data_IF_040689773481
#
_entry.id   IF_040689773481
#
_cell.length_a   1.000
_cell.length_b   1.000
_cell.length_c   1.000
_cell.angle_alpha   90.00
_cell.angle_beta   90.00
_cell.angle_gamma   90.00
#
_symmetry.space_group_name_H-M   'P 1'
#
loop_
_entity.id
_entity.type
_entity.pdbx_description
1 polymer ?
#
# COMPACT_ATOMS: atom_id res chain seq x y z
N UNK A 1 4.51 -20.72 -33.09
CA UNK A 1 5.65 -20.63 -32.37
C UNK A 1 5.18 -19.62 -30.99
N UNK A 2 5.85 -19.87 -29.65
CA UNK A 2 5.70 -18.48 -28.43
C UNK A 2 4.59 -18.58 -27.83
N UNK A 3 4.38 -19.60 -26.75
CA UNK A 3 3.90 -19.34 -25.75
C UNK A 3 4.64 -18.39 -25.52
N UNK A 4 3.84 -16.97 -25.03
CA UNK A 4 4.66 -15.76 -24.14
C UNK A 4 4.47 -16.48 -23.18
N UNK A 5 5.82 -16.95 -22.11
CA UNK A 5 5.91 -17.14 -20.99
C UNK A 5 5.66 -16.04 -19.89
N UNK A 6 4.52 -16.11 -19.45
CA UNK A 6 4.27 -15.61 -18.26
C UNK A 6 4.74 -14.93 -17.58
N UNK A 7 6.29 -13.91 -17.23
CA UNK A 7 7.08 -14.00 -16.69
C UNK A 7 6.65 -13.72 -15.00
N UNK A 8 7.63 -14.83 -14.32
CA UNK A 8 6.74 -14.95 -13.00
C UNK A 8 6.86 -14.08 -12.18
N UNK A 9 5.59 -13.49 -11.35
CA UNK A 9 5.80 -12.32 -10.57
C UNK A 9 7.11 -12.13 -9.57
N UNK A 10 7.53 -12.96 -9.58
CA UNK A 10 9.04 -12.63 -8.95
C UNK A 10 10.36 -11.99 -9.87
N UNK A 11 10.12 -12.69 -10.77
CA UNK A 11 11.22 -11.87 -11.60
C UNK A 11 10.42 -10.40 -12.37
N UNK A 12 9.45 -10.28 -12.01
CA UNK A 12 9.13 -8.96 -12.60
C UNK A 12 9.48 -8.40 -11.40
N UNK A 13 9.11 -8.63 -10.07
CA UNK A 13 9.64 -7.64 -8.77
C UNK A 13 10.93 -7.47 -8.69
N UNK A 14 11.79 -8.66 -8.87
CA UNK A 14 13.75 -8.60 -8.88
C UNK A 14 13.46 -7.22 -10.00
N UNK A 15 13.39 -7.34 -11.49
CA UNK A 15 13.43 -6.14 -12.47
C UNK A 15 13.42 -5.28 -11.68
N UNK A 16 11.97 -4.87 -10.69
CA UNK A 16 11.49 -3.50 -10.70
C UNK A 16 12.74 -2.87 -8.87
N UNK A 17 12.70 -4.06 -8.31
CA UNK A 17 13.89 -3.73 -6.86
C UNK A 17 15.32 -3.34 -7.80
N UNK A 18 16.07 -4.05 -8.86
CA UNK A 18 17.17 -4.12 -9.39
C UNK A 18 17.34 -2.75 -9.79
N UNK A 19 16.35 -2.17 -10.99
CA UNK A 19 16.14 -0.94 -11.49
C UNK A 19 16.02 1.00 -10.52
N UNK A 20 15.76 0.48 -9.24
CA UNK A 20 15.14 1.68 -8.35
C UNK A 20 16.50 2.09 -7.73
N UNK A 21 16.38 3.45 -7.75
CA UNK A 21 17.93 3.98 -7.10
C UNK A 21 17.38 4.71 -5.82
N UNK A 22 15.78 4.28 -5.36
CA UNK A 22 15.07 5.45 -4.35
C UNK A 22 15.60 4.38 -2.83
N UNK A 23 16.49 4.68 -2.49
CA UNK A 23 17.01 3.65 -1.69
C UNK A 23 15.82 4.27 -0.26
N UNK A 24 14.95 4.80 0.05
CA UNK A 24 13.76 4.60 1.04
C UNK A 24 13.01 3.54 0.62
N UNK A 25 12.42 3.45 -0.30
CA UNK A 25 11.65 2.98 -1.30
C UNK A 25 12.45 0.93 -1.08
N UNK A 26 13.44 0.98 -0.94
CA UNK A 26 14.33 -0.18 -0.77
C UNK A 26 14.16 -0.50 0.40
N UNK A 27 14.77 0.33 1.65
CA UNK A 27 14.66 -0.07 3.10
C UNK A 27 12.93 -0.57 3.38
N UNK A 28 11.96 0.41 2.86
CA UNK A 28 10.70 -0.21 3.50
C UNK A 28 10.32 -1.42 2.99
N UNK A 29 10.59 -1.82 1.19
CA UNK A 29 10.31 -3.38 1.16
C UNK A 29 11.55 -4.26 1.63
N UNK A 30 12.68 -3.87 1.84
CA UNK A 30 13.54 -4.32 3.40
C UNK A 30 12.76 -5.41 4.08
N UNK A 31 12.14 -4.08 4.48
CA UNK A 31 11.54 -4.13 6.28
C UNK A 31 10.10 -4.76 6.68
N UNK A 32 9.58 -4.93 5.02
CA UNK A 32 8.29 -5.92 4.73
C UNK A 32 8.57 -6.89 4.55
N UNK A 33 9.96 -7.55 4.42
CA UNK A 33 10.47 -8.69 3.95
C UNK A 33 11.18 -9.60 5.18
N UNK A 34 11.68 -8.87 5.70
CA UNK A 34 12.53 -9.33 7.03
C UNK A 34 11.48 -9.73 8.16
N UNK A 35 10.04 -9.52 7.84
CA UNK A 35 9.53 -9.57 9.13
C UNK A 35 9.53 -8.45 10.01
N UNK A 36 10.39 -7.87 10.39
CA UNK A 36 10.42 -6.82 11.65
C UNK A 36 9.37 -5.79 11.17
N UNK A 37 8.07 -6.17 12.34
CA UNK A 37 6.93 -6.72 12.72
C UNK A 37 6.55 -4.79 12.77
N UNK A 38 6.54 -4.20 11.78
CA UNK A 38 6.30 -2.83 11.03
C UNK A 38 4.38 -2.14 12.10
N UNK A 39 4.20 -3.67 12.16
CA UNK A 39 2.78 -3.33 12.89
C UNK A 39 3.31 -3.29 14.28
N UNK A 40 3.72 -4.33 14.95
CA UNK A 40 4.16 -4.38 15.91
C UNK A 40 4.37 -3.01 16.88
N UNK A 41 5.11 -2.55 16.16
CA UNK A 41 6.00 -1.17 16.66
C UNK A 41 5.35 0.20 15.97
N UNK A 42 4.25 -0.10 15.36
CA UNK A 42 3.20 0.75 15.76
C UNK A 42 2.90 1.26 17.23
N UNK A 43 2.61 2.53 17.56
CA UNK A 43 2.00 3.03 18.12
C UNK A 43 0.17 2.76 18.43
N UNK A 44 -0.35 1.93 19.83
CA UNK A 44 -1.66 1.53 19.65
C UNK A 44 -2.66 2.36 19.51
N UNK A 45 -2.66 3.63 19.24
CA UNK A 45 -3.69 4.69 18.71
C UNK A 45 -3.29 4.62 16.97
N UNK A 46 -2.28 4.28 16.46
CA UNK A 46 -1.89 3.88 15.37
C UNK A 46 -2.57 2.76 14.80
N UNK A 47 -2.57 1.69 15.58
CA UNK A 47 -2.77 0.66 15.50
C UNK A 47 -4.43 0.69 15.35
N UNK A 48 -5.19 1.12 16.13
CA UNK A 48 -6.56 1.43 16.52
C UNK A 48 -7.62 2.13 15.24
N UNK A 49 -6.66 3.00 14.71
CA UNK A 49 -6.96 3.83 13.83
C UNK A 49 -7.37 3.33 12.58
N UNK A 50 -6.40 1.95 12.34
CA UNK A 50 -6.22 1.44 11.25
C UNK A 50 -7.18 0.13 11.07
N UNK A 51 -7.24 -0.28 12.22
CA UNK A 51 -8.34 -1.10 12.24
C UNK A 51 -9.89 -0.64 12.19
N UNK A 52 -9.41 0.45 13.08
CA UNK A 52 -11.08 1.01 12.70
C UNK A 52 -11.79 1.01 10.96
N UNK A 53 -10.53 1.90 10.46
CA UNK A 53 -10.91 2.03 9.16
C UNK A 53 -11.18 0.71 8.52
N UNK A 54 -10.22 -0.69 8.40
CA UNK A 54 -10.73 -1.64 7.59
C UNK A 54 -11.94 -2.53 7.87
N UNK A 55 -12.22 -2.28 9.14
CA UNK A 55 -13.69 -2.16 9.64
C UNK A 55 -14.92 -1.71 8.94
N UNK A 56 -14.94 -0.26 9.26
CA UNK A 56 -15.54 0.69 7.97
C UNK A 56 -15.32 0.45 6.65
N UNK A 57 -14.66 0.12 5.90
CA UNK A 57 -13.89 -0.53 4.88
C UNK A 57 -15.05 -1.69 4.30
N UNK A 58 -14.81 -2.57 5.24
CA UNK A 58 -15.60 -3.95 5.01
C UNK A 58 -17.37 -3.59 5.44
N UNK A 59 -17.50 -2.67 6.17
CA UNK A 59 -18.85 -2.34 6.26
C UNK A 59 -19.56 -1.31 5.09
N UNK A 60 -18.25 -1.25 4.15
CA UNK A 60 -18.89 -0.20 3.24
C UNK A 60 -19.55 1.48 3.52
N UNK A 61 -18.73 1.96 4.61
CA UNK A 61 -18.61 2.80 4.94
C UNK A 61 -17.61 4.36 4.75
N UNK A 62 -16.74 3.84 3.72
CA UNK A 62 -15.56 4.46 2.98
C UNK A 62 -16.58 4.66 1.98
N UNK A 63 -16.03 6.26 1.46
CA UNK A 63 -16.47 6.90 0.51
C UNK A 63 -14.85 7.20 -0.57
N UNK A 64 -14.93 6.71 -1.83
CA UNK A 64 -13.95 6.67 -2.83
C UNK A 64 -13.56 8.38 -2.65
N UNK A 65 -12.33 7.91 -3.20
CA UNK A 65 -11.42 9.23 -3.53
C UNK A 65 -11.91 10.45 -4.06
N UNK A 66 -12.29 10.03 -5.80
CA UNK A 66 -12.85 10.79 -6.27
C UNK A 66 -14.22 11.56 -5.71
N UNK A 67 -14.92 11.13 -5.20
CA UNK A 67 -16.41 11.83 -4.55
C UNK A 67 -15.75 12.82 -3.43
N UNK A 68 -15.06 11.94 -2.28
CA UNK A 68 -14.75 12.85 -1.59
C UNK A 68 -13.73 14.03 -1.45
N UNK A 69 -13.21 14.04 -3.25
CA UNK A 69 -12.24 15.17 -3.58
C UNK A 69 -13.31 16.38 -4.58
N UNK A 70 -14.43 15.68 -4.92
CA UNK A 70 -15.49 16.00 -5.17
C UNK A 70 -16.29 17.38 -4.50
N UNK A 71 -16.50 16.88 -3.40
CA UNK A 71 -17.49 17.60 -1.97
C UNK A 71 -16.25 18.05 -1.45
N UNK A 72 -15.16 18.30 -1.05
CA UNK A 72 -14.39 19.17 -0.56
C UNK A 72 -13.95 20.33 -1.49
N UNK A 73 -13.93 20.08 -3.04
CA UNK A 73 -13.51 20.86 -3.71
C UNK A 73 -14.60 22.18 -3.83
N UNK A 74 -15.95 21.20 -3.94
CA UNK A 74 -17.59 22.56 -3.47
C UNK A 74 -17.54 23.13 -2.53
N UNK A 75 -17.08 22.54 -1.11
CA UNK A 75 -17.51 23.05 -0.09
C UNK A 75 -16.28 24.76 0.03
N UNK A 76 -14.91 24.08 -0.56
CA UNK A 76 -14.23 24.74 -0.15
C UNK A 76 -13.37 25.98 -1.20
N UNK A 77 -13.92 25.33 -2.13
CA UNK A 77 -13.06 26.42 -3.86
C UNK A 77 -14.64 26.74 -4.55
#
# INVERSE_FOLDING_TARGET
MKQGSAINIKYRLIEKLVKTEDQELLKQVESILDGKAYWESLPYEVKEVIDQSVAEGEEGKLEDHESVIKDYRKKHL
#
